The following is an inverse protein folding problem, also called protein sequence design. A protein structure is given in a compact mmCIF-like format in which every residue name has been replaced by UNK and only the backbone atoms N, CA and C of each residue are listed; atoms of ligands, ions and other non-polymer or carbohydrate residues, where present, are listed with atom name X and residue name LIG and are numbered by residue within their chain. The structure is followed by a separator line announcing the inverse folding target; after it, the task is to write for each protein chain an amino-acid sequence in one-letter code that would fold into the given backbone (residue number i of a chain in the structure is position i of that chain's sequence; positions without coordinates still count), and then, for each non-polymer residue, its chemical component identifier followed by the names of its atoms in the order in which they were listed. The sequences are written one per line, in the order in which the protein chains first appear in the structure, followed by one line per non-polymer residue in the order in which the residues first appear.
data_IF_983653219133
#
_entry.id   IF_983653219133
#
_cell.length_a   1.000
_cell.length_b   1.000
_cell.length_c   1.000
_cell.angle_alpha   90.00
_cell.angle_beta   90.00
_cell.angle_gamma   90.00
#
_symmetry.space_group_name_H-M   'P 1'
#
loop_
_entity.id
_entity.type
_entity.pdbx_description
1 polymer ?
#
# COMPACT_ATOMS: atom_id res chain seq x y z
N UNK A 1 22.98 1.72 14.45
CA UNK A 1 22.66 3.25 14.15
C UNK A 1 23.02 3.48 12.58
N UNK A 2 24.11 2.76 12.24
CA UNK A 2 24.53 2.32 10.55
C UNK A 2 23.38 2.09 10.10
N UNK A 3 22.27 0.81 10.32
CA UNK A 3 21.48 -0.29 9.38
C UNK A 3 20.12 0.78 9.64
N UNK A 4 20.28 1.66 10.06
CA UNK A 4 18.55 2.67 10.58
C UNK A 4 18.83 3.89 9.50
N UNK A 5 20.08 4.41 9.30
CA UNK A 5 20.77 5.26 8.51
C UNK A 5 20.76 4.97 6.98
N UNK A 6 20.99 4.06 6.50
CA UNK A 6 20.63 2.91 5.22
C UNK A 6 19.73 3.18 5.05
N UNK A 7 18.83 2.64 6.16
CA UNK A 7 17.16 2.54 5.83
C UNK A 7 16.35 3.59 5.16
N UNK A 8 17.09 4.56 6.11
CA UNK A 8 15.94 5.53 5.60
C UNK A 8 16.32 6.77 4.57
N UNK A 9 17.86 6.23 4.02
CA UNK A 9 18.52 6.62 2.58
C UNK A 9 17.73 6.11 1.86
N UNK A 10 17.34 4.76 1.72
CA UNK A 10 16.89 3.86 0.96
C UNK A 10 15.48 4.30 0.94
N UNK A 11 14.85 4.08 1.46
CA UNK A 11 13.26 5.01 1.79
C UNK A 11 13.42 5.93 0.88
N UNK A 12 14.26 7.25 1.13
CA UNK A 12 13.82 8.73 -0.05
C UNK A 12 14.36 8.10 -1.39
N UNK A 13 15.11 7.39 -1.83
CA UNK A 13 15.38 6.83 -3.03
C UNK A 13 14.05 6.31 -3.67
N UNK A 14 13.57 7.19 -4.54
CA UNK A 14 12.14 6.66 -5.61
C UNK A 14 12.10 6.57 -7.27
N UNK A 15 11.71 5.70 -7.77
CA UNK A 15 11.41 5.51 -9.60
C UNK A 15 10.19 6.28 -9.57
N UNK A 16 10.35 7.33 -10.47
CA UNK A 16 9.56 8.15 -11.51
C UNK A 16 8.65 7.44 -11.89
N UNK A 17 7.03 7.25 -12.00
CA UNK A 17 6.32 6.11 -13.09
C UNK A 17 5.28 7.12 -13.38
N UNK A 18 5.00 7.18 -14.62
CA UNK A 18 4.08 7.84 -15.14
C UNK A 18 3.42 6.93 -16.27
N UNK A 19 2.30 6.78 -16.54
CA UNK A 19 1.76 6.31 -17.60
C UNK A 19 0.13 6.72 -17.84
N UNK A 20 -0.24 7.16 -19.04
CA UNK A 20 -1.55 8.11 -19.34
C UNK A 20 -1.26 9.36 -18.49
N UNK A 21 -2.57 9.43 -17.95
CA UNK A 21 -2.28 10.53 -16.79
C UNK A 21 -1.84 10.44 -15.19
N UNK A 22 -1.72 9.26 -14.99
CA UNK A 22 -1.45 8.64 -13.63
C UNK A 22 0.22 8.60 -13.49
N UNK A 23 0.50 9.30 -12.14
CA UNK A 23 2.35 9.49 -12.05
C UNK A 23 2.12 9.19 -10.18
N UNK A 24 3.08 8.47 -10.51
CA UNK A 24 3.61 8.26 -8.61
C UNK A 24 5.00 8.24 -8.79
N UNK A 25 5.69 8.72 -7.69
CA UNK A 25 6.94 8.19 -6.94
C UNK A 25 7.27 6.91 -6.31
N UNK A 26 7.61 5.65 -6.84
CA UNK A 26 7.83 4.97 -6.11
C UNK A 26 8.68 4.32 -5.40
N UNK A 27 9.28 4.25 -3.60
CA UNK A 27 10.11 4.13 -2.70
C UNK A 27 10.84 2.91 -3.44
N UNK A 28 11.74 2.78 -3.75
CA UNK A 28 13.01 1.36 -4.43
C UNK A 28 13.20 0.13 -2.97
N UNK A 29 12.96 0.98 -2.01
CA UNK A 29 12.91 -0.04 -0.65
C UNK A 29 11.86 -0.73 -0.23
N UNK A 30 10.60 0.13 -0.71
CA UNK A 30 8.95 -0.96 -0.57
C UNK A 30 9.15 -2.11 -1.53
N UNK A 31 8.40 -3.19 -1.19
CA UNK A 31 7.71 -4.15 -1.89
C UNK A 31 6.05 -3.90 -2.08
N UNK A 32 5.11 -4.09 -3.16
CA UNK A 32 4.27 -3.65 -3.59
C UNK A 32 3.51 -5.84 -4.11
N UNK A 33 2.11 -5.51 -3.21
CA UNK A 33 1.71 -6.56 -3.68
C UNK A 33 0.98 -6.35 -4.78
N UNK A 34 0.65 -7.57 -5.66
CA UNK A 34 -0.49 -7.68 -6.81
C UNK A 34 -1.76 -6.18 -6.38
N UNK A 35 -2.60 -6.60 -5.27
CA UNK A 35 -3.61 -5.67 -4.81
C UNK A 35 -3.37 -4.84 -4.36
N UNK A 36 -2.29 -3.71 -4.94
CA UNK A 36 -1.72 -2.31 -4.51
C UNK A 36 -1.50 -2.00 -3.19
N UNK A 37 -1.19 -2.99 -1.92
CA UNK A 37 -0.76 -2.50 -1.37
C UNK A 37 0.87 -2.63 -1.30
N UNK A 38 1.69 -1.41 -0.09
CA UNK A 38 2.86 -1.72 -0.28
C UNK A 38 3.45 -1.82 1.20
N UNK A 39 4.54 -2.47 1.48
CA UNK A 39 5.20 -2.78 2.49
C UNK A 39 6.75 -2.70 2.45
N UNK A 40 7.31 -2.07 3.79
CA UNK A 40 8.40 -1.73 3.93
C UNK A 40 8.87 -2.25 5.37
N UNK A 41 10.20 -2.92 5.08
CA UNK A 41 10.40 -3.38 6.08
C UNK A 41 11.41 -2.71 7.39
N UNK A 42 10.97 -2.41 8.28
CA UNK A 42 12.01 -1.04 9.00
C UNK A 42 12.68 -1.90 10.09
N UNK A 43 12.44 -2.74 10.23
CA UNK A 43 13.81 -3.88 11.65
C UNK A 43 12.99 -4.72 10.77
N UNK A 44 14.40 -6.13 10.77
CA UNK A 44 14.07 -7.42 10.57
C UNK A 44 12.75 -8.49 11.20
N UNK A 45 12.12 -8.40 10.16
CA UNK A 45 10.41 -9.20 10.43
C UNK A 45 9.53 -8.42 11.28
N UNK A 46 10.03 -7.05 10.70
CA UNK A 46 8.52 -5.88 11.35
C UNK A 46 8.71 -4.62 9.67
N UNK A 47 7.53 -4.88 9.89
CA UNK A 47 6.45 -4.54 8.49
C UNK A 47 5.78 -3.45 8.77
N UNK A 48 5.39 -1.90 7.56
CA UNK A 48 5.00 -1.05 8.00
C UNK A 48 4.44 -1.31 6.54
N UNK A 49 2.85 -1.25 6.97
CA UNK A 49 2.34 -1.85 5.35
C UNK A 49 1.14 -0.26 5.32
N UNK A 50 1.18 0.05 3.85
CA UNK A 50 -0.01 1.10 3.41
C UNK A 50 -0.43 1.08 2.00
N UNK A 51 -1.34 1.78 1.72
CA UNK A 51 -1.59 1.96 -0.18
C UNK A 51 -0.74 2.38 -0.98
N UNK A 52 -0.67 1.96 -2.00
CA UNK A 52 -0.42 3.06 -3.03
C UNK A 52 -0.94 3.48 -3.57
N UNK A 53 -0.36 4.89 -4.25
CA UNK A 53 -1.40 5.99 -4.99
C UNK A 53 -2.00 4.99 -6.06
N UNK A 54 -1.78 4.04 -6.64
CA UNK A 54 -2.63 3.53 -7.61
C UNK A 54 -4.06 3.37 -6.83
N UNK A 55 -3.82 2.52 -5.43
CA UNK A 55 -5.31 1.95 -4.74
C UNK A 55 -6.10 2.98 -4.28
N UNK A 56 -5.28 4.65 -3.85
CA UNK A 56 -6.14 5.72 -3.22
C UNK A 56 -6.70 6.08 -4.38
N UNK A 57 -6.43 6.13 -5.49
CA UNK A 57 -6.70 6.96 -6.82
C UNK A 57 -7.78 5.94 -7.69
N UNK A 58 -7.77 4.62 -7.62
CA UNK A 58 -9.20 3.62 -7.62
C UNK A 58 -10.12 3.95 -6.86
N UNK A 59 -9.82 4.21 -5.07
CA UNK A 59 -10.56 4.11 -3.66
C UNK A 59 -11.35 5.90 -3.81
N UNK A 60 -10.73 6.56 -4.81
CA UNK A 60 -10.83 7.90 -3.87
C UNK A 60 -10.61 8.58 -2.87
N UNK A 61 -11.11 10.01 -2.39
CA UNK A 61 -10.00 10.51 -1.25
C UNK A 61 -10.85 10.04 -0.25
N UNK A 62 -10.13 9.51 1.07
CA UNK A 62 -10.27 8.10 1.75
C UNK A 62 -11.40 9.10 2.41
N UNK A 63 -12.35 8.41 2.83
CA UNK A 63 -13.99 8.81 4.33
C UNK A 63 -13.55 7.75 5.52
N UNK A 64 -13.51 6.43 5.11
CA UNK A 64 -13.48 5.73 6.71
C UNK A 64 -12.42 5.16 5.91
N UNK A 65 -11.68 3.94 7.47
CA UNK A 65 -10.92 2.79 7.50
C UNK A 65 -11.62 2.43 9.08
N UNK A 66 -11.64 1.20 8.83
CA UNK A 66 -12.04 0.38 9.52
C UNK A 66 -10.94 -1.27 10.43
N UNK A 67 -10.69 -1.37 11.65
CA UNK A 67 -9.99 -2.47 11.47
C UNK A 67 -11.03 -3.79 12.10
N UNK A 68 -10.68 -5.32 11.70
CA UNK A 68 -11.15 -6.26 12.62
C UNK A 68 -10.33 -7.00 13.46
N UNK A 69 -9.08 -6.69 13.23
CA UNK A 69 -7.87 -7.25 13.70
C UNK A 69 -7.64 -6.34 15.40
N UNK A 70 -7.30 -6.74 15.85
CA UNK A 70 -6.64 -6.50 17.03
C UNK A 70 -5.17 -6.47 17.47
N UNK A 71 -4.61 -5.56 18.11
CA UNK A 71 -3.07 -5.33 18.29
C UNK A 71 -2.89 -7.36 18.92
N UNK A 72 -1.46 -7.35 18.42
CA UNK A 72 -0.98 -8.78 18.67
C UNK A 72 -2.10 -10.28 18.26
N UNK A 73 -2.73 -9.54 17.92
CA UNK A 73 -3.48 -11.04 16.92
C UNK A 73 -2.33 -11.47 16.18
N UNK A 74 -3.02 -12.85 15.46
CA UNK A 74 -2.12 -13.69 14.21
C UNK A 74 -2.86 -13.37 13.18
N UNK A 75 -2.00 -12.85 12.53
CA UNK A 75 -2.37 -12.58 10.99
C UNK A 75 -2.29 -13.69 9.79
N UNK A 76 -2.78 -13.93 8.59
CA UNK A 76 -2.34 -14.46 7.40
C UNK A 76 -2.29 -13.52 6.21
N UNK A 77 -1.21 -13.89 5.11
CA UNK A 77 -1.48 -13.18 4.08
C UNK A 77 -2.72 -13.42 3.76
N UNK A 78 -3.04 -12.39 3.26
CA UNK A 78 -4.69 -12.12 2.40
C UNK A 78 -5.90 -12.75 3.41
N UNK A 79 -5.35 -12.54 4.51
CA UNK A 79 -6.64 -12.47 5.52
C UNK A 79 -7.16 -11.21 5.36
N UNK A 80 -8.85 -10.88 5.60
CA UNK A 80 -9.77 -9.94 5.70
C UNK A 80 -9.04 -9.31 7.26
N UNK A 81 -8.91 -7.71 7.49
CA UNK A 81 -8.45 -7.45 8.29
C UNK A 81 -8.63 -6.54 8.40
N UNK A 82 -9.85 -5.51 7.87
CA UNK A 82 -10.81 -4.17 7.79
C UNK A 82 -11.04 -4.33 6.73
N UNK A 83 -11.53 -2.82 6.41
CA UNK A 83 -12.35 -2.14 5.42
C UNK A 83 -12.19 -0.81 5.42
N UNK A 84 -12.32 -0.51 3.77
CA UNK A 84 -11.47 0.94 3.76
C UNK A 84 -13.12 1.52 2.50
N UNK A 85 -12.97 2.95 3.33
CA UNK A 85 -14.19 3.19 2.23
C UNK A 85 -13.72 4.52 1.86
N UNK A 86 -13.68 5.03 0.18
CA UNK A 86 -13.31 6.06 -0.21
C UNK A 86 -14.57 6.36 -1.34
N UNK A 87 -14.42 7.77 -2.12
CA UNK A 87 -15.65 8.72 -2.52
C UNK A 87 -15.97 7.67 -3.96
N UNK A 88 -15.39 6.85 -4.12
CA UNK A 88 -15.53 6.19 -5.65
C UNK A 88 -15.84 4.82 -5.53
N UNK A 89 -14.79 3.97 -4.26
CA UNK A 89 -15.17 2.49 -4.00
C UNK A 89 -14.98 2.17 -2.34
N UNK A 90 -15.87 1.04 -2.11
CA UNK A 90 -15.16 0.46 -0.49
C UNK A 90 -14.67 -0.53 -0.81
N UNK A 91 -13.30 -0.99 -0.44
CA UNK A 91 -12.63 -2.85 -0.22
C UNK A 91 -12.43 -2.69 0.99
N UNK A 92 -12.35 -4.35 0.79
CA UNK A 92 -11.19 -5.23 1.83
C UNK A 92 -10.14 -4.78 2.14
N UNK A 93 -9.59 -4.57 3.31
CA UNK A 93 -8.37 -4.36 3.83
C UNK A 93 -7.95 -6.04 4.30
N UNK A 94 -6.32 -6.21 3.33
CA UNK A 94 -5.75 -7.60 3.65
C UNK A 94 -4.12 -7.44 4.08
N UNK A 95 -4.45 -8.28 5.14
CA UNK A 95 -2.92 -8.79 5.70
C UNK A 95 -2.06 -8.92 4.23
N UNK A 96 -0.78 -8.24 4.27
CA UNK A 96 0.43 -8.89 3.28
C UNK A 96 1.79 -9.60 4.35
N UNK A 97 0.76 -9.54 5.07
CA UNK A 97 2.14 -10.41 6.45
C UNK A 97 1.40 -12.09 7.03
N UNK A 98 2.12 -12.65 7.16
CA UNK A 98 2.17 -13.95 8.18
C UNK A 98 2.75 -13.42 9.57
N UNK A 99 2.19 -13.78 10.34
CA UNK A 99 2.73 -13.60 11.78
C UNK A 99 1.77 -12.65 13.25
N UNK A 100 1.80 -11.53 13.28
CA UNK A 100 1.40 -11.14 14.33
C UNK A 100 1.33 -9.11 13.70
N UNK A 101 -0.24 -9.18 13.88
CA UNK A 101 -0.45 -7.71 13.91
C UNK A 101 -0.45 -6.45 15.05
N UNK A 102 0.30 -5.53 14.48
CA UNK A 102 1.59 -4.67 15.68
C UNK A 102 0.55 -3.42 16.32
N UNK A 103 0.39 -3.15 14.92
CA UNK A 103 -0.80 -1.73 15.58
C UNK A 103 -1.09 -0.97 14.05
N UNK A 104 -1.81 0.06 14.61
CA UNK A 104 -1.97 0.88 13.60
C UNK A 104 -2.35 2.83 13.36
N UNK A 105 -2.21 2.99 12.11
CA UNK A 105 -1.74 4.27 12.06
C UNK A 105 -1.93 5.78 13.11
N UNK A 106 -1.96 6.13 14.51
CA UNK A 106 -2.60 7.09 14.76
C UNK A 106 -2.99 8.14 14.38
N UNK A 107 -1.75 9.09 13.45
CA UNK A 107 -2.10 9.99 12.52
C UNK A 107 -3.27 10.32 12.33
N UNK A 108 -4.11 8.90 11.68
CA UNK A 108 -5.06 8.80 10.92
C UNK A 108 -6.35 8.73 11.73
N UNK A 109 -6.43 8.60 13.09
CA UNK A 109 -7.68 9.29 13.66
C UNK A 109 -7.78 10.27 13.74
N UNK A 110 -6.48 11.25 13.52
CA UNK A 110 -6.63 13.15 13.32
C UNK A 110 -7.16 13.51 11.85
N UNK A 111 -6.22 12.78 10.85
CA UNK A 111 -6.48 13.21 9.49
C UNK A 111 -6.70 11.97 8.92
N UNK A 112 -7.14 11.50 8.28
CA UNK A 112 -7.63 10.01 7.51
C UNK A 112 -7.00 10.67 5.98
N UNK A 113 -6.73 11.91 5.53
CA UNK A 113 -6.67 11.87 3.97
C UNK A 113 -5.27 11.84 4.20
N UNK A 114 -4.77 11.78 4.97
CA UNK A 114 -3.08 11.14 4.67
C UNK A 114 -2.82 10.23 4.23
N UNK A 115 -3.35 8.92 3.96
CA UNK A 115 -3.82 7.88 3.24
C UNK A 115 -3.80 8.23 1.28
N UNK A 116 -4.71 9.34 1.44
CA UNK A 116 -4.59 9.69 -0.12
C UNK A 116 -3.63 11.06 -0.36
N UNK A 117 -3.48 11.61 0.70
CA UNK A 117 -2.06 12.56 0.09
C UNK A 117 -0.51 12.65 0.39
N UNK A 118 -0.82 10.94 0.93
CA UNK A 118 0.59 10.82 1.26
C UNK A 118 1.31 9.59 1.89
N UNK A 119 0.55 8.90 0.92
CA UNK A 119 0.23 7.04 1.50
C UNK A 119 1.93 6.61 1.32
N UNK A 120 2.70 6.91 0.52
CA UNK A 120 4.15 6.01 1.20
C UNK A 120 4.93 6.56 2.18
N UNK A 121 4.41 7.60 3.05
CA UNK A 121 5.16 7.93 4.38
C UNK A 121 3.91 8.24 5.57
N UNK A 122 3.53 9.33 5.67
CA UNK A 122 2.72 9.67 7.23
C UNK A 122 1.35 8.63 6.66
N UNK A 123 0.67 8.29 5.68
CA UNK A 123 -0.57 7.80 5.57
C UNK A 123 -0.29 6.35 5.43
N UNK A 124 0.81 5.66 5.80
CA UNK A 124 0.57 3.88 6.59
C UNK A 124 -0.52 3.59 6.94
N UNK A 125 -0.56 2.36 7.40
CA UNK A 125 -2.15 2.09 7.91
C UNK A 125 -1.89 1.19 8.67
N UNK A 126 -0.91 0.29 9.07
CA UNK A 126 -0.88 -0.67 10.06
C UNK A 126 0.84 -1.68 9.97
N UNK A 127 1.60 -1.57 11.02
CA UNK A 127 2.41 -2.59 11.25
C UNK A 127 2.42 -4.07 11.50
N UNK A 128 3.22 -4.46 11.36
CA UNK A 128 3.01 -6.07 11.49
C UNK A 128 4.39 -6.82 11.76
N UNK A 129 4.93 -7.91 12.26
CA UNK A 129 5.34 -8.71 12.31
C UNK A 129 5.70 -9.79 11.73
N UNK A 130 6.68 -10.60 11.19
CA UNK A 130 6.37 -11.78 10.35
C UNK A 130 6.85 -11.98 9.15
N UNK A 131 6.69 -12.32 8.19
CA UNK A 131 7.29 -12.94 6.64
C UNK A 131 5.90 -12.21 5.60
N UNK A 132 6.25 -11.70 5.01
CA UNK A 132 5.95 -10.92 3.95
C UNK A 132 5.27 -11.85 3.14
N UNK A 133 4.02 -11.88 2.21
CA UNK A 133 3.41 -12.53 1.41
C UNK A 133 4.90 -12.84 -0.23
N UNK A 134 5.06 -13.52 -0.07
CA UNK A 134 5.67 -14.02 -1.63
C UNK A 134 5.34 -13.80 -2.96
N UNK A 135 4.21 -13.37 -2.91
CA UNK A 135 3.66 -12.17 -4.64
C UNK A 135 3.79 -10.96 -4.13
N UNK A 136 4.77 -10.38 -3.32
CA UNK A 136 4.74 -9.15 -3.53
C UNK A 136 6.29 -8.66 -3.97
N UNK A 137 6.11 -7.89 -5.28
CA UNK A 137 7.19 -7.64 -6.11
C UNK A 137 7.88 -6.00 -6.01
N UNK A 138 9.00 -6.36 -6.13
CA UNK A 138 9.80 -5.21 -6.18
C UNK A 138 9.27 -4.02 -7.53
N UNK A 139 9.92 -3.09 -7.24
CA UNK A 139 9.54 -1.60 -7.97
C UNK A 139 9.44 -1.32 -9.64
N UNK A 140 10.50 -2.60 -9.93
CA UNK A 140 10.62 -2.75 -11.78
C UNK A 140 9.33 -3.70 -12.08
N UNK A 141 9.09 -4.82 -11.61
CA UNK A 141 7.85 -5.80 -11.30
C UNK A 141 6.77 -5.38 -11.24
N UNK A 142 6.49 -3.90 -10.59
CA UNK A 142 5.28 -3.31 -9.77
C UNK A 142 4.84 -2.62 -10.98
N UNK A 143 5.79 -1.91 -11.40
CA UNK A 143 5.46 -0.54 -12.53
C UNK A 143 5.01 -1.53 -13.84
N UNK A 144 5.34 -2.50 -14.25
CA UNK A 144 5.06 -3.54 -15.46
C UNK A 144 3.61 -4.16 -15.05
N UNK A 145 3.04 -4.30 -13.59
CA UNK A 145 1.81 -4.73 -13.63
C UNK A 145 0.85 -3.50 -13.94
N UNK A 146 1.64 -2.36 -13.43
CA UNK A 146 1.07 -1.07 -13.08
C UNK A 146 0.43 -1.09 -14.70
N UNK A 147 1.53 -1.33 -15.94
CA UNK A 147 1.28 -0.89 -17.47
C UNK A 147 0.21 -1.80 -17.65
N UNK A 148 0.58 -3.45 -17.72
CA UNK A 148 -0.89 -4.17 -17.81
C UNK A 148 -2.13 -3.55 -17.05
N UNK A 149 -2.42 -3.09 -16.10
CA UNK A 149 -3.42 -2.70 -15.66
C UNK A 149 -3.83 -1.58 -16.22
N UNK A 150 -3.38 -0.39 -16.17
CA UNK A 150 -3.90 0.96 -17.13
C UNK A 150 -4.37 0.79 -17.87
N UNK A 151 -3.58 0.05 -18.72
CA UNK A 151 -4.02 -0.41 -19.93
C UNK A 151 -4.96 -1.10 -20.39
N UNK A 152 -5.73 -1.85 -19.52
CA UNK A 152 -6.76 -2.05 -19.38
C UNK A 152 -7.98 -1.34 -19.06
N UNK A 153 -8.16 -0.55 -18.41
CA UNK A 153 -8.63 0.60 -17.61
C UNK A 153 -9.02 1.15 -19.12
N UNK A 154 -8.02 1.37 -19.52
CA UNK A 154 -8.25 2.68 -20.64
C UNK A 154 -8.77 2.07 -22.01
N UNK A 155 -8.60 0.90 -22.31
CA UNK A 155 -9.22 -0.48 -23.22
C UNK A 155 -10.92 -0.49 -23.36
N UNK A 156 -10.88 -0.25 -21.77
CA UNK A 156 -12.30 -0.81 -21.20
C UNK A 156 -13.27 0.56 -21.69
N UNK A 157 -12.59 2.11 -20.99
CA UNK A 157 -13.12 3.20 -21.16
C UNK A 157 -13.18 3.24 -22.75
N UNK A 158 -12.77 3.10 -23.55
CA UNK A 158 -12.62 3.39 -24.77
C UNK A 158 -13.69 2.43 -25.27
N UNK A 159 -14.28 1.06 -24.95
CA UNK A 159 -15.19 0.22 -25.35
C UNK A 159 -16.59 1.04 -25.15
N UNK A 160 -16.38 1.34 -23.85
CA UNK A 160 -17.90 2.26 -23.07
C UNK A 160 -18.25 3.36 -23.89
N UNK A 161 -17.11 4.06 -24.40
CA UNK A 161 -17.40 5.07 -25.15
C UNK A 161 -17.62 5.38 -26.57
N UNK A 162 -17.50 3.21 -27.23
CA UNK A 162 -17.78 3.88 -28.20
C UNK A 162 -19.11 2.50 -28.48
#
# INVERSE_FOLDING_TARGET
MEAFMANETSKLKKKFYKRSTFVTHLPFAYVFSPSHGWAWEMEPNRWRVGLTKFATRMLGEMVDLGFETANGDSVTHGQIIGWMEGFKAISDLYSLIDGDFQCTNPALEKDITKISKDPYETGWLYEATGKIDDRCLKVDQYTNLLDTTIDKILEQQQQEEG
#
